data_IF_549924626428
#
_entry.id   IF_549924626428
#
_cell.length_a   1.000
_cell.length_b   1.000
_cell.length_c   1.000
_cell.angle_alpha   90.00
_cell.angle_beta   90.00
_cell.angle_gamma   90.00
#
_symmetry.space_group_name_H-M   'P 1'
#
loop_
_entity.id
_entity.type
_entity.pdbx_description
1 polymer ?
#
# COMPACT_ATOMS: atom_id res chain seq x y z
N UNK A 1 1.79 7.79 -0.22
CA UNK A 1 1.51 7.06 -1.20
C UNK A 1 0.47 7.46 -2.00
N UNK A 2 0.84 8.21 -3.13
CA UNK A 2 0.11 8.63 -4.06
C UNK A 2 -0.46 7.52 -5.34
N UNK A 3 -1.41 7.66 -6.62
CA UNK A 3 -2.08 7.07 -7.11
C UNK A 3 -0.90 5.48 -7.70
N UNK A 4 -1.57 4.76 -6.85
CA UNK A 4 -1.42 3.34 -7.35
C UNK A 4 -2.01 2.64 -8.54
N UNK A 5 -1.88 2.26 -9.71
CA UNK A 5 -2.70 2.25 -10.52
C UNK A 5 -2.50 0.62 -11.42
N UNK A 6 -3.18 -0.04 -11.56
CA UNK A 6 -2.78 -1.34 -12.41
C UNK A 6 -3.88 -1.25 -13.76
N UNK A 7 -2.92 -1.40 -15.08
CA UNK A 7 -3.94 -1.48 -16.41
C UNK A 7 -4.82 -2.46 -15.85
N UNK A 8 -6.29 -2.10 -16.56
CA UNK A 8 -7.40 -2.44 -16.44
C UNK A 8 -7.13 -4.29 -16.82
N UNK A 9 -6.45 -4.18 -18.00
CA UNK A 9 -6.57 -5.34 -18.87
C UNK A 9 -5.27 -6.50 -17.37
N UNK A 10 -4.52 -6.15 -16.82
CA UNK A 10 -3.69 -6.16 -16.40
C UNK A 10 -4.32 -6.70 -14.44
N UNK A 11 -4.97 -6.61 -14.24
CA UNK A 11 -5.55 -6.53 -12.89
C UNK A 11 -6.02 -7.72 -12.58
N UNK A 12 -6.41 -8.59 -11.36
CA UNK A 12 -6.50 -9.71 -10.76
C UNK A 12 -5.48 -10.69 -11.24
N UNK A 13 -4.28 -10.13 -11.07
CA UNK A 13 -2.95 -11.06 -11.50
C UNK A 13 -2.14 -11.11 -10.60
N UNK A 14 -2.52 -10.36 -9.49
CA UNK A 14 -1.60 -10.34 -8.27
C UNK A 14 -0.63 -8.80 -8.41
N UNK A 15 -0.84 -8.24 -9.49
CA UNK A 15 0.38 -7.33 -9.85
C UNK A 15 0.05 -5.81 -8.69
N UNK A 16 -0.82 -5.54 -7.97
CA UNK A 16 -1.22 -4.87 -7.09
C UNK A 16 -0.21 -4.69 -5.65
N UNK A 17 -0.85 -6.56 -5.61
CA UNK A 17 0.01 -7.13 -4.62
C UNK A 17 1.95 -6.79 -4.52
N UNK A 18 1.92 -7.02 -5.79
CA UNK A 18 3.50 -7.42 -5.95
C UNK A 18 4.17 -5.90 -6.09
N UNK A 19 3.61 -4.64 -6.54
CA UNK A 19 3.89 -3.32 -6.48
C UNK A 19 3.82 -2.78 -5.21
N UNK A 20 3.13 -3.09 -4.51
CA UNK A 20 2.61 -2.74 -2.78
C UNK A 20 4.22 -3.60 -2.51
N UNK A 21 4.49 -4.75 -2.14
CA UNK A 21 5.87 -5.39 -1.94
C UNK A 21 6.84 -4.80 -2.35
N UNK A 22 6.64 -3.98 -3.50
CA UNK A 22 8.41 -3.37 -4.27
C UNK A 22 8.22 -2.21 -3.45
N UNK A 23 7.34 -1.19 -3.27
CA UNK A 23 6.96 -0.41 -2.42
C UNK A 23 7.66 -0.05 -1.09
N UNK A 24 7.25 -0.87 -0.40
CA UNK A 24 7.09 -1.45 1.23
C UNK A 24 8.16 -1.89 1.37
N UNK A 25 9.43 -2.90 0.29
CA UNK A 25 10.70 -3.24 0.75
C UNK A 25 11.98 -2.23 -0.07
N UNK A 26 11.32 -0.98 -0.58
CA UNK A 26 12.04 -0.32 -1.19
C UNK A 26 13.20 0.25 0.00
N UNK A 27 14.67 0.48 -0.15
CA UNK A 27 15.16 0.24 1.08
C UNK A 27 15.94 1.87 1.03
N UNK A 28 15.33 2.52 0.44
CA UNK A 28 15.20 4.47 0.64
C UNK A 28 13.99 4.54 1.62
N UNK A 29 12.88 4.04 1.94
CA UNK A 29 11.57 4.25 2.51
C UNK A 29 11.07 3.29 3.23
N UNK A 30 11.28 1.93 3.55
CA UNK A 30 10.91 1.05 4.07
C UNK A 30 10.79 0.62 5.21
N UNK A 31 11.76 2.08 6.05
CA UNK A 31 11.75 2.63 7.59
C UNK A 31 11.76 4.19 7.63
N UNK A 32 9.80 4.29 6.87
CA UNK A 32 9.24 5.43 6.92
C UNK A 32 8.04 5.45 7.33
N UNK A 33 7.38 6.07 7.72
CA UNK A 33 5.71 6.31 7.40
C UNK A 33 5.47 6.11 6.22
N UNK A 34 4.04 5.55 5.96
CA UNK A 34 3.38 5.23 4.71
C UNK A 34 1.73 6.52 5.22
N UNK A 35 1.01 6.93 4.69
CA UNK A 35 -0.06 7.34 4.36
C UNK A 35 -0.38 7.31 2.75
N UNK A 36 -2.24 7.62 2.89
CA UNK A 36 -2.70 7.37 1.61
C UNK A 36 -4.56 7.77 2.15
N UNK A 37 -5.15 7.76 1.14
CA UNK A 37 -6.37 7.89 1.02
C UNK A 37 -6.84 7.14 0.30
N UNK A 38 -8.01 6.92 0.12
CA UNK A 38 -8.69 6.00 -0.66
C UNK A 38 -10.51 5.46 -0.50
N UNK A 39 -10.90 5.19 -1.35
CA UNK A 39 -12.78 5.60 -1.39
C UNK A 39 -13.11 3.73 -0.95
N UNK A 40 -12.87 3.07 -2.22
CA UNK A 40 -13.30 1.52 -1.91
C UNK A 40 -11.72 0.46 -1.68
N UNK A 41 -10.96 0.66 -1.41
CA UNK A 41 -9.55 -0.15 -1.83
C UNK A 41 -9.35 -0.42 0.07
N UNK A 42 -10.05 -0.14 0.58
CA UNK A 42 -9.59 -0.20 2.20
C UNK A 42 -8.82 -1.87 2.67
N UNK A 43 -9.88 -2.80 2.11
CA UNK A 43 -9.28 -4.02 2.90
C UNK A 43 -8.19 -4.46 1.74
N UNK A 44 -7.71 -4.05 0.74
CA UNK A 44 -6.28 -4.74 0.03
C UNK A 44 -5.39 -3.45 0.78
N UNK A 45 -5.58 -2.79 1.61
CA UNK A 45 -4.17 -1.86 2.27
C UNK A 45 -4.29 -2.55 3.39
N UNK A 46 -5.07 -3.16 3.92
CA UNK A 46 -5.44 -3.63 5.10
C UNK A 46 -4.44 -4.67 5.36
N UNK A 47 -4.12 -5.52 4.25
CA UNK A 47 -3.29 -6.33 3.86
C UNK A 47 -2.11 -6.45 4.20
N UNK A 48 -1.36 -5.23 4.05
CA UNK A 48 -0.09 -4.48 4.39
C UNK A 48 0.26 -3.22 5.52
N UNK A 49 -0.79 -3.79 6.64
CA UNK A 49 -0.98 -3.23 7.78
C UNK A 49 -1.09 -1.76 7.99
N UNK A 50 -1.85 -1.20 6.80
CA UNK A 50 -2.44 -0.17 7.04
C UNK A 50 -3.40 -0.44 7.86
N UNK A 51 -3.92 1.01 8.62
CA UNK A 51 -4.91 0.88 9.45
C UNK A 51 -5.38 1.78 9.07
N UNK A 52 -6.92 1.79 9.43
CA UNK A 52 -8.19 2.74 8.70
C UNK A 52 -8.51 4.02 10.08
N UNK A 53 -7.60 5.31 9.29
CA UNK A 53 -7.91 6.72 9.90
C UNK A 53 -8.98 7.38 9.23
N UNK A 54 -8.96 8.88 9.44
CA UNK A 54 -9.06 9.78 8.55
C UNK A 54 -8.30 9.96 6.65
N UNK A 55 -7.02 9.48 7.06
CA UNK A 55 -6.26 8.47 5.79
C UNK A 55 -5.73 7.19 6.33
N UNK A 56 -5.81 6.63 5.60
CA UNK A 56 -5.26 5.15 5.93
C UNK A 56 -3.42 5.31 6.18
N UNK A 57 -3.49 4.77 7.17
CA UNK A 57 -1.94 5.11 7.58
C UNK A 57 -1.07 3.39 7.90
N UNK A 58 0.02 3.57 8.02
CA UNK A 58 1.26 2.31 8.14
C UNK A 58 2.14 3.08 9.02
N UNK A 59 2.56 3.07 9.56
CA UNK A 59 3.70 3.09 10.86
C UNK A 59 4.83 2.32 10.69
N UNK A 60 6.24 2.80 11.33
CA UNK A 60 7.13 2.26 11.70
C UNK A 60 6.92 0.71 12.03
N UNK A 61 7.62 -0.34 11.34
CA UNK A 61 7.48 -1.63 12.02
C UNK A 61 8.67 -1.66 12.28
N UNK A 62 8.92 -1.78 13.51
CA UNK A 62 9.63 -2.52 14.12
C UNK A 62 9.69 -3.53 14.75
N UNK A 63 10.68 -4.30 14.30
CA UNK A 63 10.89 -6.19 14.74
C UNK A 63 10.99 -6.24 16.34
#
# INVERSE_FOLDING_TARGET
LLDVVIDENYRRNRLGYWLMECILEHPKIKYTCFALATKDAHDFYKQFSFKENECMTRGLIVD
#
